data_IF_747539903251
#
_entry.id   IF_747539903251
#
_cell.length_a   1.000
_cell.length_b   1.000
_cell.length_c   1.000
_cell.angle_alpha   90.00
_cell.angle_beta   90.00
_cell.angle_gamma   90.00
#
_symmetry.space_group_name_H-M   'P 1'
#
loop_
_entity.id
_entity.type
_entity.pdbx_description
1 polymer ?
#
# COMPACT_ATOMS: atom_id res chain seq x y z
N UNK A 1 -9.02 5.02 -0.53
CA UNK A 1 -7.72 5.92 -0.15
C UNK A 1 -6.53 4.94 0.22
N UNK A 2 -6.86 4.15 2.05
CA UNK A 2 -5.44 2.82 1.82
C UNK A 2 -5.94 1.27 0.72
N UNK A 3 -6.88 1.46 0.04
CA UNK A 3 -6.25 0.30 -0.94
C UNK A 3 -5.58 0.85 -2.02
N UNK A 4 -5.94 2.17 -2.82
CA UNK A 4 -4.67 2.52 -3.62
C UNK A 4 -3.82 2.50 -3.35
N UNK A 5 -2.95 1.77 -2.41
CA UNK A 5 -1.21 2.03 -2.58
C UNK A 5 -1.10 0.50 -2.61
N UNK A 6 -1.75 -0.77 -2.44
CA UNK A 6 -0.98 -2.12 -2.70
C UNK A 6 -0.45 -2.07 -4.47
N UNK A 7 -0.63 -1.28 -4.97
CA UNK A 7 -0.26 -1.38 -6.31
C UNK A 7 0.86 -0.22 -6.81
N UNK A 8 1.03 1.27 -6.06
CA UNK A 8 2.14 1.75 -6.23
C UNK A 8 3.80 1.33 -6.03
N UNK A 9 3.99 -0.13 -6.31
CA UNK A 9 5.29 -0.57 -5.79
C UNK A 9 6.01 -0.64 -7.27
N UNK A 10 5.89 -0.34 -8.59
CA UNK A 10 6.56 0.76 -9.21
C UNK A 10 7.57 1.61 -8.82
N UNK A 11 8.84 1.23 -8.32
CA UNK A 11 9.94 2.07 -8.27
C UNK A 11 9.89 3.08 -8.08
N UNK A 12 9.04 4.08 -6.94
CA UNK A 12 9.33 4.98 -6.96
C UNK A 12 10.70 5.59 -6.28
N UNK A 13 11.88 5.26 -6.92
CA UNK A 13 13.02 5.67 -6.39
C UNK A 13 13.79 7.25 -6.86
N UNK A 14 13.92 8.15 -5.88
CA UNK A 14 14.46 9.41 -6.06
C UNK A 14 13.72 10.99 -6.66
N UNK A 15 13.80 11.28 -5.02
CA UNK A 15 13.21 12.60 -4.58
C UNK A 15 13.62 13.67 -4.83
N UNK A 16 12.75 14.54 -5.80
CA UNK A 16 12.36 16.17 -5.24
C UNK A 16 11.58 16.03 -5.93
N UNK A 17 9.93 16.55 -4.85
CA UNK A 17 8.85 16.87 -5.24
C UNK A 17 9.21 18.15 -4.82
N UNK A 18 9.58 19.29 -5.79
CA UNK A 18 9.37 20.73 -5.93
C UNK A 18 7.60 20.97 -6.09
N UNK A 19 6.48 21.57 -5.01
CA UNK A 19 5.34 21.95 -5.56
C UNK A 19 5.81 23.18 -5.98
N UNK A 20 5.19 23.50 -7.06
CA UNK A 20 4.95 24.57 -7.73
C UNK A 20 3.46 24.75 -7.79
N UNK A 21 2.48 25.40 -6.58
CA UNK A 21 1.62 26.12 -6.87
C UNK A 21 0.29 25.79 -5.58
N UNK A 22 0.26 26.45 -5.03
CA UNK A 22 -0.89 26.38 -4.22
C UNK A 22 -2.39 26.14 -4.65
N UNK A 23 -3.13 24.89 -4.28
CA UNK A 23 -4.10 24.46 -4.71
C UNK A 23 -5.30 25.07 -3.74
N UNK A 24 -6.15 25.94 -4.43
CA UNK A 24 -7.14 26.36 -3.93
C UNK A 24 -8.40 25.98 -3.87
N UNK A 25 -8.80 25.36 -2.90
CA UNK A 25 -9.81 24.81 -2.25
C UNK A 25 -10.92 25.43 -1.77
N UNK A 26 -11.46 26.04 -2.52
CA UNK A 26 -13.11 26.78 -1.61
C UNK A 26 -14.21 25.67 -1.78
N UNK A 27 -14.53 25.27 -0.06
CA UNK A 27 -15.65 24.52 -0.16
C UNK A 27 -16.85 23.89 -1.16
N UNK A 28 -15.78 23.07 -1.57
CA UNK A 28 -16.18 21.53 -2.09
C UNK A 28 -15.31 21.23 -3.05
N UNK A 29 -14.92 20.00 -2.13
CA UNK A 29 -14.01 18.35 -1.94
C UNK A 29 -13.78 17.81 -3.21
N UNK A 30 -13.59 18.86 -4.45
CA UNK A 30 -12.22 18.77 -5.58
C UNK A 30 -11.10 19.45 -5.34
N UNK A 31 -9.93 18.48 -5.73
CA UNK A 31 -8.75 19.21 -5.60
C UNK A 31 -7.92 18.14 -6.75
N UNK A 32 -6.94 19.67 -7.61
CA UNK A 32 -6.01 19.25 -8.47
C UNK A 32 -4.23 19.54 -8.41
N UNK A 33 -3.70 18.80 -8.25
CA UNK A 33 -2.37 19.08 -8.29
C UNK A 33 -1.41 18.81 -9.07
N UNK A 34 -0.73 19.08 -9.77
CA UNK A 34 0.59 19.08 -10.77
C UNK A 34 1.75 18.52 -9.88
N UNK A 35 2.36 17.57 -9.93
CA UNK A 35 3.79 17.28 -9.31
C UNK A 35 4.62 16.90 -10.55
N UNK A 36 6.16 17.03 -10.09
CA UNK A 36 7.42 16.64 -11.10
C UNK A 36 8.36 16.19 -10.38
N UNK A 37 9.14 14.80 -10.51
CA UNK A 37 9.70 14.17 -9.59
C UNK A 37 10.69 13.85 -11.11
N UNK A 38 12.00 13.41 -10.42
CA UNK A 38 12.94 12.08 -11.22
C UNK A 38 12.85 11.03 -10.59
N UNK A 39 12.84 9.44 -11.32
CA UNK A 39 13.59 8.59 -10.48
C UNK A 39 14.14 7.59 -11.48
N UNK A 40 14.95 6.53 -11.61
CA UNK A 40 15.53 5.37 -11.98
C UNK A 40 14.55 4.68 -13.12
N UNK A 41 13.52 4.73 -12.57
CA UNK A 41 12.55 3.76 -13.30
C UNK A 41 11.63 4.83 -14.40
N UNK A 42 11.19 5.70 -14.12
CA UNK A 42 10.82 6.26 -14.69
C UNK A 42 11.36 7.73 -15.69
N UNK A 43 13.12 8.23 -15.00
CA UNK A 43 13.54 9.44 -15.09
C UNK A 43 13.07 10.44 -14.46
N UNK A 44 12.63 11.49 -15.76
CA UNK A 44 12.26 12.70 -15.53
C UNK A 44 10.79 13.03 -15.83
N UNK A 45 9.74 12.92 -15.01
CA UNK A 45 8.40 13.12 -14.71
C UNK A 45 7.68 14.61 -14.47
N UNK A 46 6.72 14.15 -15.30
CA UNK A 46 5.72 15.49 -15.27
C UNK A 46 4.30 14.75 -15.35
N UNK A 47 3.31 14.87 -13.96
CA UNK A 47 1.79 14.63 -14.14
C UNK A 47 1.17 15.23 -13.35
N UNK A 48 -0.24 14.77 -13.27
CA UNK A 48 -0.95 15.41 -12.84
C UNK A 48 -1.86 14.48 -11.97
N UNK A 49 -2.99 14.60 -10.99
CA UNK A 49 -3.18 13.95 -9.78
C UNK A 49 -4.84 15.23 -9.69
N UNK A 50 -6.07 14.39 -9.51
CA UNK A 50 -7.02 14.76 -8.76
C UNK A 50 -7.96 13.59 -8.36
N UNK A 51 -8.49 14.60 -7.00
CA UNK A 51 -9.19 14.14 -6.35
C UNK A 51 -11.21 14.58 -6.26
N UNK A 52 -12.09 13.91 -6.30
CA UNK A 52 -13.12 14.63 -6.39
C UNK A 52 -13.76 13.55 -5.04
N UNK A 53 -14.73 14.56 -3.63
CA UNK A 53 -15.21 13.60 -2.97
C UNK A 53 -16.61 13.77 -2.88
N UNK A 54 -17.23 13.12 -2.10
CA UNK A 54 -18.96 13.15 -2.51
C UNK A 54 -19.54 13.05 -3.58
N UNK A 55 -19.06 12.49 -4.61
CA UNK A 55 -19.35 12.41 -5.80
C UNK A 55 -20.93 11.58 -6.07
N UNK A 56 -21.97 11.81 -6.27
CA UNK A 56 -23.27 11.22 -6.27
C UNK A 56 -23.31 10.57 -4.98
N UNK A 57 -22.29 10.39 -3.55
CA UNK A 57 -22.99 9.81 -2.40
C UNK A 57 -21.78 10.62 -1.54
N UNK A 58 -22.46 10.67 -0.41
CA UNK A 58 -21.02 12.21 0.51
C UNK A 58 -19.66 11.24 0.95
N UNK A 59 -20.19 9.38 1.17
CA UNK A 59 -19.27 8.66 1.51
C UNK A 59 -17.80 8.51 0.08
N UNK A 60 -19.03 8.57 -1.03
CA UNK A 60 -18.23 8.61 -2.35
C UNK A 60 -16.39 9.19 -2.76
N UNK A 61 -15.68 8.50 -3.24
CA UNK A 61 -14.85 9.01 -3.76
C UNK A 61 -14.31 8.82 -4.96
N UNK A 62 -13.73 9.56 -6.41
CA UNK A 62 -13.23 9.67 -7.48
C UNK A 62 -11.82 10.06 -7.20
N UNK A 63 -10.72 9.35 -8.35
CA UNK A 63 -9.80 10.00 -8.11
C UNK A 63 -8.64 8.96 -9.12
N UNK A 64 -8.26 10.08 -9.56
CA UNK A 64 -7.33 9.78 -10.72
C UNK A 64 -5.60 10.66 -11.24
N UNK A 65 -4.94 10.05 -11.76
CA UNK A 65 -3.75 10.45 -11.94
C UNK A 65 -3.32 10.19 -13.27
N UNK A 66 -2.28 10.64 -13.68
CA UNK A 66 -1.60 10.71 -15.21
C UNK A 66 -0.56 11.18 -15.26
N UNK A 67 0.76 10.41 -15.48
CA UNK A 67 2.29 11.26 -15.76
C UNK A 67 3.04 10.51 -17.01
N UNK A 68 3.64 11.93 -17.46
CA UNK A 68 4.64 10.98 -18.82
C UNK A 68 5.89 11.95 -18.27
N UNK A 69 6.85 10.98 -18.73
CA UNK A 69 8.49 11.11 -19.14
C UNK A 69 9.42 11.34 -19.84
N UNK A 70 10.38 12.07 -19.49
CA UNK A 70 11.82 12.07 -20.69
C UNK A 70 12.11 10.51 -21.13
N UNK A 71 11.82 9.62 -20.42
CA UNK A 71 12.03 8.18 -21.09
C UNK A 71 10.82 7.87 -21.92
N UNK A 72 9.84 8.21 -22.28
CA UNK A 72 8.69 8.21 -23.02
C UNK A 72 7.68 6.79 -22.61
N UNK A 73 8.15 7.03 -21.47
CA UNK A 73 7.31 6.51 -19.86
C UNK A 73 6.14 7.10 -19.65
N UNK A 74 4.87 6.44 -19.42
CA UNK A 74 3.51 6.56 -19.22
C UNK A 74 2.73 5.92 -17.50
N UNK A 75 2.24 6.31 -16.86
CA UNK A 75 1.50 6.10 -15.53
C UNK A 75 0.06 6.45 -16.26
N UNK A 76 -0.94 5.91 -16.04
CA UNK A 76 -2.50 6.50 -15.82
C UNK A 76 -3.11 5.51 -14.67
N UNK A 77 -4.02 6.26 -13.59
CA UNK A 77 -4.44 5.50 -12.69
C UNK A 77 -5.67 6.22 -12.72
N UNK A 78 -6.84 5.47 -12.65
CA UNK A 78 -8.37 5.52 -12.13
C UNK A 78 -8.98 4.95 -11.18
N UNK A 79 -10.09 5.50 -9.96
CA UNK A 79 -10.36 4.94 -8.92
C UNK A 79 -11.68 5.55 -9.04
N UNK A 80 -12.68 4.76 -8.17
CA UNK A 80 -13.59 5.52 -7.33
C UNK A 80 -13.79 4.33 -6.21
N UNK A 81 -14.30 5.19 -5.21
CA UNK A 81 -14.67 4.79 -4.00
C UNK A 81 -15.82 4.40 -3.31
N UNK A 82 -15.88 3.13 -2.23
CA UNK A 82 -16.99 3.84 -1.10
C UNK A 82 -18.46 3.67 -2.02
N UNK A 83 -18.48 3.46 -2.83
CA UNK A 83 -20.20 3.61 -3.76
C UNK A 83 -21.00 2.83 -3.11
N UNK A 84 -22.09 2.89 -1.96
CA UNK A 84 -22.72 1.88 -1.39
C UNK A 84 -24.16 1.90 -2.96
N UNK A 85 -24.22 0.30 -2.82
CA UNK A 85 -25.69 -0.34 -3.52
C UNK A 85 -26.57 -0.86 -2.34
N UNK A 86 -26.19 -1.27 -1.20
CA UNK A 86 -26.93 -1.47 -0.21
C UNK A 86 -26.12 -0.77 0.78
N UNK A 87 -27.41 -0.81 2.37
CA UNK A 87 -26.72 -0.48 3.61
C UNK A 87 -25.37 -0.63 4.16
N UNK A 88 -25.00 -2.17 3.51
CA UNK A 88 -24.02 -3.00 3.89
C UNK A 88 -22.99 -3.41 2.67
N UNK A 89 -22.73 -2.73 1.29
CA UNK A 89 -22.71 -3.31 0.31
C UNK A 89 -21.84 -2.24 -0.22
N UNK A 90 -20.80 -2.05 -0.07
CA UNK A 90 -19.56 -0.69 -0.50
C UNK A 90 -18.82 -1.19 -2.13
N UNK A 91 -19.22 -0.52 -3.04
CA UNK A 91 -18.29 -1.04 -4.22
C UNK A 91 -17.23 -0.03 -4.64
N UNK A 92 -16.07 -0.51 -4.77
CA UNK A 92 -14.74 -0.01 -5.05
C UNK A 92 -14.18 -0.60 -6.88
N UNK A 93 -13.65 0.36 -7.31
CA UNK A 93 -13.06 0.16 -8.81
C UNK A 93 -11.49 1.01 -8.80
N UNK A 94 -10.33 0.20 -9.15
CA UNK A 94 -9.26 0.55 -9.32
C UNK A 94 -8.50 0.08 -11.01
N UNK A 95 -8.11 1.50 -12.06
CA UNK A 95 -7.54 0.73 -13.16
C UNK A 95 -6.54 1.66 -13.14
N UNK A 96 -5.60 0.57 -13.81
CA UNK A 96 -4.15 0.93 -13.74
C UNK A 96 -3.81 0.03 -14.89
N UNK A 97 -2.76 1.72 -16.03
CA UNK A 97 -1.81 1.28 -16.78
C UNK A 97 -0.73 2.07 -16.85
N UNK A 98 0.24 0.94 -17.18
CA UNK A 98 1.87 1.65 -17.18
C UNK A 98 2.61 1.39 -18.25
N UNK A 99 3.20 2.23 -19.03
CA UNK A 99 4.53 1.92 -20.09
C UNK A 99 5.32 2.48 -19.48
N UNK A 100 6.51 1.18 -19.45
CA UNK A 100 8.06 1.49 -18.51
C UNK A 100 8.63 1.62 -18.93
N UNK A 101 9.26 2.05 -19.65
CA UNK A 101 10.55 1.91 -20.91
C UNK A 101 12.25 2.06 -20.00
N UNK A 102 12.68 1.03 -20.41
CA UNK A 102 14.28 0.97 -19.57
C UNK A 102 13.93 0.95 -17.83
N UNK A 103 13.01 0.12 -17.42
CA UNK A 103 12.77 0.15 -16.45
C UNK A 103 13.67 -0.81 -15.95
N UNK A 104 14.25 -0.38 -14.44
CA UNK A 104 14.99 -1.63 -14.24
C UNK A 104 13.56 -2.83 -13.48
N UNK A 105 13.74 -4.31 -13.73
CA UNK A 105 13.47 -5.28 -12.81
C UNK A 105 13.99 -6.01 -12.27
N UNK A 106 13.31 -6.83 -11.54
CA UNK A 106 14.42 -7.68 -10.91
C UNK A 106 13.45 -8.91 -11.38
N UNK A 107 14.24 -10.15 -12.18
CA UNK A 107 13.37 -11.09 -12.85
C UNK A 107 14.00 -12.45 -12.28
N UNK A 108 12.98 -13.59 -12.43
CA UNK A 108 13.46 -14.58 -11.21
C UNK A 108 14.24 -14.75 -10.13
N UNK A 109 15.35 -15.17 -10.48
CA UNK A 109 16.27 -15.74 -8.81
C UNK A 109 16.92 -13.94 -9.07
N UNK A 110 16.75 -12.78 -9.60
CA UNK A 110 17.47 -11.72 -9.29
C UNK A 110 16.00 -11.00 -8.50
N UNK A 111 14.92 -11.63 -8.13
CA UNK A 111 14.25 -10.91 -6.58
C UNK A 111 14.24 -12.33 -5.50
N UNK A 112 15.09 -13.24 -5.56
CA UNK A 112 14.97 -14.25 -4.08
C UNK A 112 16.11 -13.21 -2.87
N UNK A 113 15.47 -14.30 -1.94
CA UNK A 113 16.87 -12.97 -1.01
C UNK A 113 17.74 -12.89 -0.50
N UNK A 114 18.73 -13.59 -1.61
CA UNK A 114 20.10 -13.54 -1.05
C UNK A 114 20.43 -13.02 -2.28
N UNK A 115 20.03 -12.28 -3.66
CA UNK A 115 20.08 -11.72 -4.78
C UNK A 115 20.65 -10.27 -4.48
N UNK A 116 21.89 -10.06 -5.21
CA UNK A 116 22.14 -8.83 -5.23
C UNK A 116 21.69 -7.28 -6.11
N UNK A 117 21.39 -6.25 -5.21
CA UNK A 117 20.68 -4.90 -6.16
C UNK A 117 20.76 -4.83 -7.53
N UNK A 118 22.25 -4.85 -7.96
CA UNK A 118 22.56 -4.73 -9.48
C UNK A 118 22.41 -5.79 -9.90
N UNK A 119 22.23 -6.80 -9.51
CA UNK A 119 21.31 -8.34 -10.32
C UNK A 119 19.59 -7.75 -11.04
N UNK A 120 19.72 -6.72 -11.92
CA UNK A 120 18.28 -6.28 -12.21
C UNK A 120 18.19 -6.16 -13.82
N UNK A 121 16.87 -6.53 -14.63
CA UNK A 121 17.03 -6.73 -16.14
C UNK A 121 16.62 -5.33 -16.70
N UNK A 122 17.08 -4.54 -17.19
CA UNK A 122 16.72 -3.28 -17.48
C UNK A 122 15.81 -3.82 -19.01
N UNK A 123 14.62 -3.37 -18.85
CA UNK A 123 13.59 -4.04 -20.12
C UNK A 123 12.23 -2.99 -20.09
N UNK A 124 12.12 -2.58 -21.24
CA UNK A 124 10.26 -1.79 -21.63
C UNK A 124 9.50 -2.88 -21.17
N UNK A 125 8.84 -1.97 -20.74
CA UNK A 125 7.57 -2.96 -19.47
C UNK A 125 6.38 -2.27 -20.05
N UNK A 126 4.69 -3.09 -20.34
CA UNK A 126 3.34 -3.06 -20.65
C UNK A 126 2.96 -3.14 -19.45
N UNK A 127 2.48 -2.80 -18.31
CA UNK A 127 1.62 -2.97 -17.15
C UNK A 127 0.17 -3.13 -16.84
N UNK A 128 -0.77 -3.73 -17.09
CA UNK A 128 -2.31 -3.36 -16.88
C UNK A 128 -2.82 -3.61 -14.87
N UNK A 129 -3.32 -3.19 -14.74
CA UNK A 129 -4.45 -4.17 -13.46
C UNK A 129 -5.45 -3.48 -13.42
N UNK A 130 -6.32 -4.22 -13.85
CA UNK A 130 -7.93 -3.92 -13.34
C UNK A 130 -8.61 -4.78 -11.52
N UNK A 131 -9.05 -3.95 -11.02
CA UNK A 131 -9.88 -4.69 -9.73
C UNK A 131 -10.98 -4.07 -9.80
N UNK A 132 -12.48 -4.45 -9.70
CA UNK A 132 -13.36 -4.54 -8.81
C UNK A 132 -13.96 -5.45 -7.55
N UNK A 133 -14.07 -4.04 -6.45
CA UNK A 133 -13.88 -4.74 -5.25
C UNK A 133 -15.68 -4.83 -4.39
N UNK A 134 -16.30 -5.48 -4.05
CA UNK A 134 -17.38 -5.89 -3.48
C UNK A 134 -16.82 -5.86 -1.84
N UNK A 135 -17.61 -5.59 -1.41
CA UNK A 135 -17.17 -5.02 0.39
C UNK A 135 -18.71 -5.02 1.11
N UNK A 136 -18.74 -6.20 2.00
CA UNK A 136 -19.67 -6.37 2.50
C UNK A 136 -19.21 -6.48 3.89
N UNK A 137 -19.88 -5.11 4.83
CA UNK A 137 -19.97 -5.33 6.00
C UNK A 137 -20.89 -5.88 6.71
N UNK A 138 -20.35 -6.71 7.79
CA UNK A 138 -20.87 -7.52 8.54
C UNK A 138 -21.49 -6.62 9.68
N UNK A 139 -23.20 -7.05 10.36
CA UNK A 139 -23.88 -6.43 10.53
C UNK A 139 -23.82 -6.39 12.17
N UNK A 140 -22.45 -5.78 13.37
CA UNK A 140 -21.97 -6.22 13.99
C UNK A 140 -21.19 -5.50 14.69
N UNK A 141 -20.40 -4.78 15.82
CA UNK A 141 -19.78 -3.57 16.47
C UNK A 141 -20.37 -2.49 15.51
N UNK A 142 -19.24 -1.60 15.02
CA UNK A 142 -20.25 -0.09 14.82
C UNK A 142 -21.08 -0.07 13.72
N UNK A 143 -20.99 -1.30 13.11
CA UNK A 143 -21.68 -1.13 11.81
C UNK A 143 -23.64 -1.63 12.18
N UNK A 144 -23.72 -2.42 13.26
CA UNK A 144 -24.94 -2.96 13.64
C UNK A 144 -25.32 -1.41 14.30
N UNK A 145 -24.92 -0.62 14.37
CA UNK A 145 -25.63 0.85 15.15
C UNK A 145 -25.19 2.08 14.17
N UNK A 146 -24.48 1.77 13.26
CA UNK A 146 -24.30 3.19 12.53
C UNK A 146 -24.69 2.67 10.55
N UNK A 147 -24.66 1.63 10.53
CA UNK A 147 -24.36 1.37 9.27
C UNK A 147 -23.08 1.48 8.71
N UNK A 148 -22.86 1.63 7.27
CA UNK A 148 -21.47 1.70 6.38
C UNK A 148 -21.11 2.90 7.24
N UNK A 149 -21.69 4.23 7.49
CA UNK A 149 -21.01 5.42 8.03
C UNK A 149 -20.28 4.78 8.99
N UNK A 150 -20.34 4.09 9.87
CA UNK A 150 -19.54 3.89 11.26
C UNK A 150 -17.97 3.72 10.79
N UNK A 151 -17.84 3.33 9.52
CA UNK A 151 -16.35 2.99 9.07
C UNK A 151 -15.77 4.13 8.46
N UNK A 152 -16.50 5.63 8.23
CA UNK A 152 -16.10 6.90 8.27
C UNK A 152 -15.89 7.59 8.88
N UNK A 153 -15.99 6.87 10.41
CA UNK A 153 -15.76 8.26 11.54
C UNK A 153 -14.42 8.40 11.81
N UNK A 154 -13.97 9.51 12.09
CA UNK A 154 -12.57 10.06 12.04
C UNK A 154 -12.43 9.19 13.36
N UNK A 155 -13.12 9.39 14.51
CA UNK A 155 -12.31 8.33 15.12
C UNK A 155 -13.55 7.69 15.75
N UNK A 156 -13.18 6.85 16.40
CA UNK A 156 -14.04 5.43 16.83
C UNK A 156 -13.32 5.01 18.18
N UNK A 157 -14.39 4.57 19.17
CA UNK A 157 -13.85 3.99 20.52
C UNK A 157 -14.01 2.53 20.05
N UNK A 158 -12.73 2.04 20.60
CA UNK A 158 -12.48 1.01 20.42
C UNK A 158 -11.98 -0.08 21.84
N UNK A 159 -12.50 -1.53 21.72
CA UNK A 159 -12.31 -2.05 22.85
C UNK A 159 -11.67 -3.54 22.07
N UNK A 160 -10.18 -4.58 22.77
CA UNK A 160 -9.82 -5.85 22.11
C UNK A 160 -10.37 -7.09 22.40
N UNK A 161 -11.84 -6.61 22.99
CA UNK A 161 -12.67 -7.99 23.28
C UNK A 161 -13.09 -8.44 22.14
N UNK A 162 -13.72 -8.14 21.14
CA UNK A 162 -14.33 -9.17 20.18
C UNK A 162 -14.33 -8.35 18.68
N UNK A 163 -14.69 -8.91 17.51
CA UNK A 163 -14.51 -7.89 16.94
C UNK A 163 -16.49 -7.87 16.53
N UNK A 164 -17.22 -8.80 17.38
CA UNK A 164 -18.55 -8.23 17.22
C UNK A 164 -18.94 -7.55 18.09
N UNK A 165 -18.20 -6.87 18.82
CA UNK A 165 -18.18 -5.54 20.04
C UNK A 165 -17.73 -4.25 18.97
N UNK A 166 -16.65 -4.55 18.83
CA UNK A 166 -16.05 -3.70 18.78
C UNK A 166 -15.24 -3.24 17.27
N UNK A 167 -15.24 -2.24 16.50
CA UNK A 167 -14.28 -2.09 15.06
C UNK A 167 -15.15 -2.34 13.84
N UNK A 168 -15.10 -2.49 12.52
CA UNK A 168 -15.71 -2.65 11.72
C UNK A 168 -15.43 -4.30 11.02
N UNK A 169 -15.85 -5.05 10.53
CA UNK A 169 -15.71 -6.27 10.02
C UNK A 169 -16.44 -6.23 8.59
N UNK A 170 -15.93 -6.25 7.42
CA UNK A 170 -15.58 -6.71 6.48
C UNK A 170 -15.34 -8.04 5.55
N UNK A 171 -16.21 -8.53 4.78
CA UNK A 171 -15.39 -9.60 3.87
C UNK A 171 -15.68 -8.70 2.31
N UNK A 172 -14.67 -8.75 1.87
CA UNK A 172 -14.62 -7.92 0.25
C UNK A 172 -14.04 -9.26 -0.52
N UNK A 173 -15.04 -9.47 -1.88
CA UNK A 173 -14.58 -10.22 -3.09
C UNK A 173 -13.98 -9.05 -4.47
N UNK A 174 -12.93 -9.33 -4.37
CA UNK A 174 -12.16 -8.65 -5.50
C UNK A 174 -11.56 -9.48 -6.69
N UNK A 175 -12.11 -9.81 -8.02
CA UNK A 175 -12.07 -10.26 -9.06
C UNK A 175 -11.36 -8.85 -9.52
N UNK A 176 -9.98 -9.41 -10.53
CA UNK A 176 -8.59 -8.52 -10.65
C UNK A 176 -8.50 -9.39 -11.90
N UNK A 177 -7.74 -8.69 -12.98
CA UNK A 177 -7.21 -8.65 -14.03
C UNK A 177 -5.73 -8.03 -13.80
N UNK A 178 -4.56 -9.05 -13.85
CA UNK A 178 -3.32 -8.41 -14.08
C UNK A 178 -2.74 -8.66 -15.38
N UNK A 179 -1.97 -7.91 -15.98
CA UNK A 179 -0.57 -7.59 -16.91
C UNK A 179 0.49 -7.48 -16.73
N UNK A 180 1.66 -7.98 -17.15
CA UNK A 180 2.79 -7.26 -17.48
C UNK A 180 3.21 -8.36 -18.91
N UNK A 181 3.79 -7.11 -19.43
CA UNK A 181 4.68 -7.82 -21.02
C UNK A 181 6.12 -7.26 -21.14
N UNK A 182 6.83 -7.75 -21.13
CA UNK A 182 8.49 -6.97 -21.11
C UNK A 182 8.70 -7.32 -22.59
N UNK A 183 9.64 -6.69 -23.15
CA UNK A 183 9.98 -6.55 -24.39
C UNK A 183 11.19 -7.23 -24.83
N UNK A 184 11.66 -7.86 -25.86
CA UNK A 184 12.70 -8.45 -26.55
C UNK A 184 13.14 -9.66 -25.64
N UNK A 185 12.87 -9.96 -24.60
CA UNK A 185 13.65 -11.05 -23.52
C UNK A 185 13.01 -12.48 -22.83
N UNK A 186 11.66 -12.13 -22.94
CA UNK A 186 10.55 -12.87 -22.83
C UNK A 186 9.38 -13.45 -23.41
N UNK A 187 9.18 -14.61 -24.41
CA UNK A 187 8.17 -15.13 -25.30
C UNK A 187 6.79 -15.02 -24.90
N UNK A 188 6.26 -14.74 -23.91
CA UNK A 188 5.18 -14.90 -22.86
C UNK A 188 4.47 -13.74 -22.03
N UNK A 189 3.48 -13.11 -22.49
CA UNK A 189 2.64 -12.12 -22.20
C UNK A 189 2.56 -12.91 -20.26
N UNK A 190 3.01 -12.62 -19.48
CA UNK A 190 2.60 -12.75 -17.84
C UNK A 190 1.27 -12.64 -17.80
N UNK A 191 -0.12 -12.83 -17.49
CA UNK A 191 -1.15 -12.58 -17.26
C UNK A 191 -1.84 -13.20 -15.81
N UNK A 192 -2.76 -12.26 -14.83
CA UNK A 192 -3.19 -13.08 -14.24
C UNK A 192 -4.80 -12.75 -13.98
N UNK A 193 -5.61 -13.49 -13.87
CA UNK A 193 -6.96 -13.03 -14.32
C UNK A 193 -7.48 -14.00 -12.36
N UNK A 194 -8.29 -13.66 -11.76
CA UNK A 194 -8.18 -13.92 -10.33
C UNK A 194 -9.45 -13.38 -9.74
N UNK A 195 -9.44 -14.06 -8.29
CA UNK A 195 -10.26 -13.57 -7.34
C UNK A 195 -9.96 -13.63 -6.15
N UNK A 196 -10.09 -12.11 -5.06
CA UNK A 196 -9.09 -12.19 -3.98
C UNK A 196 -10.48 -12.14 -3.15
N UNK A 197 -10.52 -12.59 -2.12
CA UNK A 197 -11.27 -12.94 -0.86
C UNK A 197 -10.71 -12.49 0.54
N UNK A 198 -11.08 -11.50 0.95
CA UNK A 198 -10.36 -10.66 2.14
C UNK A 198 -11.48 -10.62 3.20
N UNK A 199 -11.01 -11.35 4.62
CA UNK A 199 -11.79 -11.19 5.66
C UNK A 199 -10.66 -9.63 6.80
N UNK A 200 -11.46 -9.01 6.71
CA UNK A 200 -11.26 -7.08 7.26
C UNK A 200 -11.79 -7.07 8.24
N UNK A 201 -10.59 -7.06 9.83
CA UNK A 201 -11.13 -6.41 11.12
C UNK A 201 -10.73 -5.07 11.31
N UNK A 202 -11.24 -3.72 11.02
CA UNK A 202 -10.51 -2.50 11.07
C UNK A 202 -11.15 -2.32 12.68
N UNK A 203 -10.14 -2.31 13.80
CA UNK A 203 -10.41 -2.29 15.14
C UNK A 203 -9.48 -1.16 15.45
N UNK A 204 -8.91 -0.08 14.78
CA UNK A 204 -8.59 0.84 14.85
C UNK A 204 -9.38 2.01 15.35
N UNK A 205 -8.62 2.99 16.50
CA UNK A 205 -9.62 4.03 16.93
C UNK A 205 -9.76 5.00 15.89
N UNK A 206 -8.29 5.66 14.79
CA UNK A 206 -8.64 6.56 13.56
C UNK A 206 -8.31 5.82 12.79
N UNK A 207 -8.34 5.91 11.26
CA UNK A 207 -7.84 5.54 9.92
C UNK A 207 -6.66 6.03 9.40
N UNK A 208 -6.86 7.34 10.04
CA UNK A 208 -5.58 8.39 9.63
C UNK A 208 -5.11 8.13 10.81
N UNK A 209 -5.41 8.62 12.14
CA UNK A 209 -3.62 8.34 12.61
C UNK A 209 -4.04 7.19 13.83
N UNK A 210 -3.56 6.55 13.93
CA UNK A 210 -4.32 5.35 14.97
C UNK A 210 -3.11 5.59 15.90
N UNK A 211 -4.28 5.54 17.12
CA UNK A 211 -2.97 5.83 18.23
C UNK A 211 -3.54 4.27 19.48
N UNK A 212 -4.86 3.44 19.73
CA UNK A 212 -5.05 2.68 19.94
C UNK A 212 -5.96 1.39 19.05
N UNK A 213 -5.81 0.32 19.21
CA UNK A 213 -6.87 -0.94 18.48
C UNK A 213 -5.56 -1.43 17.42
N UNK A 214 -6.15 -2.37 16.65
CA UNK A 214 -5.98 -3.31 15.82
C UNK A 214 -6.21 -3.49 14.17
N UNK A 215 -5.63 -3.57 13.11
CA UNK A 215 -5.92 -3.72 12.02
C UNK A 215 -5.84 -5.56 11.73
N UNK A 216 -6.54 -6.21 11.11
CA UNK A 216 -6.07 -7.69 10.62
C UNK A 216 -6.79 -7.54 9.14
N UNK A 217 -5.97 -8.52 8.63
CA UNK A 217 -6.74 -8.38 7.33
C UNK A 217 -5.96 -10.42 7.04
N UNK A 218 -7.13 -11.01 6.60
CA UNK A 218 -6.74 -12.32 6.40
C UNK A 218 -7.13 -13.05 4.56
N UNK A 219 -6.21 -12.54 3.73
CA UNK A 219 -6.53 -12.45 2.41
C UNK A 219 -6.51 -13.89 1.87
N UNK A 220 -7.28 -14.43 0.81
CA UNK A 220 -7.25 -15.50 -0.21
C UNK A 220 -7.58 -15.72 -1.36
N UNK A 221 -6.34 -15.62 -2.35
CA UNK A 221 -6.55 -15.62 -3.88
C UNK A 221 -6.19 -16.72 -4.47
N UNK A 222 -6.78 -16.78 -5.34
CA UNK A 222 -6.88 -17.43 -6.15
C UNK A 222 -6.84 -16.90 -8.25
N UNK A 223 -6.16 -17.74 -8.85
CA UNK A 223 -5.77 -17.20 -10.16
C UNK A 223 -5.57 -17.96 -11.15
N UNK A 224 -5.95 -17.58 -12.25
CA UNK A 224 -5.05 -18.76 -13.52
C UNK A 224 -5.29 -17.42 -14.82
N UNK A 225 -4.05 -17.70 -15.79
CA UNK A 225 -3.72 -16.82 -17.50
C UNK A 225 -5.46 -17.22 -17.82
N UNK A 226 -5.62 -18.48 -17.51
CA UNK A 226 -7.32 -19.21 -18.33
C UNK A 226 -7.65 -19.58 -17.63
N UNK A 227 -9.11 -19.51 -17.07
CA UNK A 227 -10.04 -20.04 -16.07
C UNK A 227 -10.69 -21.49 -16.38
N UNK A 228 -10.28 -22.09 -17.88
CA UNK A 228 -10.80 -23.03 -18.75
C UNK A 228 -10.33 -24.28 -18.36
N UNK A 229 -8.57 -23.74 -19.30
CA UNK A 229 -7.59 -24.70 -19.73
C UNK A 229 -6.33 -24.28 -18.92
N UNK A 230 -6.47 -23.70 -17.71
CA UNK A 230 -4.93 -23.48 -17.42
C UNK A 230 -5.61 -23.97 -15.49
N UNK A 231 -4.53 -24.18 -14.78
CA UNK A 231 -4.65 -24.45 -13.46
C UNK A 231 -4.54 -23.49 -12.50
N UNK A 232 -5.55 -23.42 -11.65
CA UNK A 232 -5.48 -22.12 -10.25
C UNK A 232 -4.45 -22.35 -9.51
N UNK A 233 -3.38 -21.54 -9.07
CA UNK A 233 -3.05 -21.39 -8.59
C UNK A 233 -3.61 -20.59 -7.54
N UNK A 234 -3.05 -20.42 -5.88
CA UNK A 234 -3.54 -20.05 -4.71
C UNK A 234 -2.45 -19.29 -4.01
N UNK A 235 -3.01 -18.41 -3.26
CA UNK A 235 -2.19 -17.94 -2.21
C UNK A 235 -3.03 -17.46 -1.01
N UNK A 236 -2.07 -17.44 0.19
CA UNK A 236 -2.96 -16.82 1.48
C UNK A 236 -2.09 -16.09 2.21
N UNK A 237 -2.45 -14.57 2.78
CA UNK A 237 -1.62 -13.35 3.10
C UNK A 237 -2.30 -13.36 4.30
N UNK A 238 -2.02 -12.70 5.70
CA UNK A 238 -2.34 -12.87 6.85
C UNK A 238 -1.57 -11.26 7.31
N UNK A 239 -1.95 -10.55 7.96
CA UNK A 239 -1.43 -9.04 8.16
C UNK A 239 -2.43 -8.67 9.58
N UNK A 240 -1.31 -8.61 10.34
CA UNK A 240 -1.59 -8.03 11.63
C UNK A 240 -1.08 -6.58 12.34
N UNK A 241 -1.57 -5.42 12.24
CA UNK A 241 -1.07 -4.12 12.94
C UNK A 241 -1.75 -3.96 14.60
N UNK A 242 -1.09 -3.01 15.68
CA UNK A 242 -1.31 -3.29 16.97
C UNK A 242 -0.68 -1.59 17.40
N UNK A 243 -1.81 -0.97 17.88
CA UNK A 243 -1.07 0.07 17.85
C UNK A 243 -1.33 0.18 19.70
N UNK A 244 -0.08 0.93 20.28
CA UNK A 244 -0.42 0.84 21.79
C UNK A 244 0.00 2.44 22.38
N UNK A 245 -0.75 3.15 22.74
CA UNK A 245 -0.52 4.68 23.22
C UNK A 245 -0.08 4.48 24.56
N UNK A 246 1.70 5.24 24.37
CA UNK A 246 2.36 5.26 25.67
C UNK A 246 1.79 6.98 26.27
N UNK A 247 0.81 7.77 25.98
CA UNK A 247 0.33 8.80 26.56
C UNK A 247 1.74 9.94 26.52
N UNK A 248 1.61 11.24 26.92
CA UNK A 248 2.15 11.96 26.87
C UNK A 248 3.74 12.13 27.69
N UNK A 249 4.22 12.95 27.17
CA UNK A 249 6.06 12.33 27.68
C UNK A 249 6.65 13.84 28.16
N UNK A 250 6.26 14.14 29.52
CA UNK A 250 6.26 15.77 30.33
C UNK A 250 6.04 16.22 29.58
N UNK A 251 6.73 17.82 29.02
CA UNK A 251 6.70 18.87 28.65
C UNK A 251 7.08 18.80 27.16
N UNK A 252 7.52 17.45 26.24
CA UNK A 252 8.19 17.36 25.19
C UNK A 252 7.07 16.70 24.45
N UNK A 253 6.08 15.59 24.62
CA UNK A 253 5.58 15.13 23.70
C UNK A 253 4.19 15.42 24.66
N UNK A 254 2.86 14.98 23.33
CA UNK A 254 1.77 15.36 23.56
C UNK A 254 1.34 13.90 23.52
N UNK A 255 1.79 13.37 22.48
CA UNK A 255 1.12 12.20 22.11
C UNK A 255 2.24 10.73 22.47
N UNK A 256 2.28 9.91 22.12
CA UNK A 256 3.15 8.78 21.64
C UNK A 256 2.89 7.83 21.92
N UNK A 257 2.81 6.72 20.27
CA UNK A 257 2.22 5.56 19.90
C UNK A 257 3.44 4.76 19.32
N UNK A 258 3.59 3.77 20.24
CA UNK A 258 3.98 2.46 19.03
C UNK A 258 3.19 1.51 19.13
N UNK A 259 3.60 1.61 17.43
CA UNK A 259 2.81 0.54 16.33
C UNK A 259 3.47 -0.82 16.18
N UNK A 260 2.87 -1.90 16.05
CA UNK A 260 3.45 -3.11 15.71
C UNK A 260 2.69 -3.49 14.51
N UNK A 261 3.72 -4.51 13.47
CA UNK A 261 3.11 -5.12 12.48
C UNK A 261 3.75 -6.25 12.18
N UNK A 262 2.64 -7.29 11.46
CA UNK A 262 3.28 -8.58 11.34
C UNK A 262 2.23 -9.26 10.19
N UNK A 263 3.03 -9.45 9.43
CA UNK A 263 2.71 -10.08 7.88
C UNK A 263 3.85 -10.98 7.71
N UNK A 264 2.27 -12.54 7.03
CA UNK A 264 3.14 -13.70 7.02
C UNK A 264 2.16 -13.85 5.37
N UNK A 265 3.03 -14.73 4.19
CA UNK A 265 2.04 -15.16 3.00
C UNK A 265 2.52 -16.15 2.96
N UNK A 266 2.29 -17.39 2.27
CA UNK A 266 2.55 -18.70 1.33
C UNK A 266 1.69 -18.78 0.27
N UNK A 267 2.34 -19.06 -1.00
CA UNK A 267 1.69 -20.10 -1.91
C UNK A 267 1.94 -21.29 -1.65
N UNK A 268 0.41 -21.94 -1.70
CA UNK A 268 0.85 -23.26 -1.28
C UNK A 268 0.71 -24.20 -2.88
N UNK A 269 -0.23 -23.89 -3.28
CA UNK A 269 -0.01 -24.30 -4.82
C UNK A 269 1.54 -24.58 -5.84
N UNK A 270 2.60 -23.52 -5.05
CA UNK A 270 3.81 -23.36 -5.75
C UNK A 270 4.54 -24.49 -6.40
N UNK A 271 4.71 -25.71 -5.74
CA UNK A 271 5.25 -26.91 -6.20
C UNK A 271 4.62 -27.80 -6.74
N UNK A 272 3.18 -27.71 -6.81
CA UNK A 272 1.85 -28.31 -7.75
C UNK A 272 2.37 -27.99 -9.60
N UNK A 273 2.70 -29.27 -10.04
CA UNK A 273 3.14 -29.27 -11.52
C UNK A 273 2.68 -30.72 -12.38
N UNK A 274 2.26 -30.28 -13.29
CA UNK A 274 1.88 -30.92 -14.18
C UNK A 274 2.69 -31.84 -14.94
N UNK A 275 3.90 -31.45 -15.19
CA UNK A 275 4.85 -31.44 -15.54
C UNK A 275 6.36 -32.06 -14.87
N UNK A 276 7.41 -32.24 -15.31
CA UNK A 276 8.92 -31.81 -14.70
C UNK A 276 9.03 -30.54 -14.35
N UNK A 277 8.50 -29.57 -15.43
CA UNK A 277 9.13 -28.37 -15.81
C UNK A 277 7.88 -26.81 -15.66
N UNK A 278 6.62 -27.43 -15.04
CA UNK A 278 5.73 -26.46 -15.61
C UNK A 278 4.69 -26.86 -13.92
N UNK A 279 5.12 -25.61 -12.99
CA UNK A 279 4.29 -25.42 -11.46
C UNK A 279 3.08 -24.63 -11.79
N UNK A 280 2.12 -24.57 -10.69
CA UNK A 280 1.13 -23.91 -10.62
C UNK A 280 1.56 -22.51 -9.60
N UNK A 281 2.02 -22.06 -10.60
CA UNK A 281 2.53 -21.01 -9.89
C UNK A 281 1.78 -19.51 -10.08
N UNK A 282 1.65 -18.03 -9.41
CA UNK A 282 1.29 -17.04 -10.19
C UNK A 282 2.29 -16.45 -11.09
N UNK A 283 1.93 -15.72 -11.90
CA UNK A 283 2.45 -15.23 -12.54
C UNK A 283 4.11 -14.09 -11.36
N UNK A 284 5.08 -13.82 -11.83
CA UNK A 284 5.86 -13.06 -11.03
C UNK A 284 5.72 -12.09 -10.46
N UNK A 285 4.84 -10.68 -10.67
CA UNK A 285 3.98 -9.77 -10.48
C UNK A 285 3.23 -9.87 -9.18
N UNK A 286 2.52 -11.12 -9.13
CA UNK A 286 1.71 -11.27 -8.73
C UNK A 286 1.97 -12.81 -7.38
N UNK A 287 3.40 -12.91 -7.61
CA UNK A 287 3.83 -13.47 -6.36
C UNK A 287 4.23 -12.95 -5.11
N UNK A 288 4.42 -13.61 -4.15
CA UNK A 288 4.80 -13.19 -2.59
C UNK A 288 5.63 -12.34 -2.40
N UNK A 289 5.58 -10.85 -2.18
CA UNK A 289 6.53 -9.59 -2.54
C UNK A 289 6.96 -9.10 -1.08
N UNK A 290 8.06 -8.70 -1.05
CA UNK A 290 8.88 -7.84 0.06
C UNK A 290 9.02 -6.51 -0.62
N UNK A 291 9.52 -5.15 -0.07
CA UNK A 291 9.79 -4.12 -0.64
C UNK A 291 8.25 -2.71 -0.90
N UNK A 292 9.03 -1.89 -1.34
CA UNK A 292 7.96 -0.43 -1.36
C UNK A 292 7.38 -0.21 -0.40
N UNK A 293 6.40 0.28 -0.71
CA UNK A 293 5.65 1.67 0.27
C UNK A 293 5.42 0.71 1.80
N UNK A 294 4.93 -0.01 1.79
CA UNK A 294 4.20 -1.02 3.12
C UNK A 294 5.29 -1.89 3.93
N UNK A 295 6.40 -2.57 3.30
CA UNK A 295 7.51 -3.63 3.56
C UNK A 295 8.89 -2.93 3.12
N UNK A 296 9.72 -3.35 4.19
CA UNK A 296 11.29 -3.13 3.56
C UNK A 296 11.01 -1.50 2.87
N UNK A 297 10.83 -0.83 3.66
CA UNK A 297 10.50 0.18 2.83
C UNK A 297 11.96 1.18 2.35
N UNK A 298 13.15 0.74 2.46
CA UNK A 298 14.73 1.03 1.74
C UNK A 298 14.37 0.29 0.91
N UNK A 299 13.80 -0.73 -0.10
CA UNK A 299 13.70 -1.24 -0.98
C UNK A 299 12.80 -0.67 -1.99
N UNK A 300 12.80 -0.73 -3.27
CA UNK A 300 11.98 -0.39 -4.25
C UNK A 300 10.74 -1.83 -4.37
N UNK A 301 9.67 -1.44 -4.86
CA UNK A 301 8.59 -2.47 -4.82
C UNK A 301 9.00 -3.57 -5.57
N UNK A 302 8.49 -4.85 -5.20
CA UNK A 302 8.95 -6.12 -5.40
C UNK A 302 10.37 -6.46 -5.41
N UNK A 303 11.21 -6.01 -4.81
CA UNK A 303 12.71 -5.97 -4.97
C UNK A 303 12.84 -7.56 -4.33
N UNK A 304 11.77 -7.91 -3.33
CA UNK A 304 11.80 -9.59 -3.01
C UNK A 304 10.71 -9.96 -3.05
N UNK A 305 10.80 -10.69 -4.08
CA UNK A 305 9.72 -11.76 -4.44
C UNK A 305 9.71 -13.21 -4.46
N UNK A 306 8.65 -13.98 -4.35
CA UNK A 306 8.99 -15.86 -4.18
C UNK A 306 7.51 -16.55 -3.94
N UNK A 307 7.48 -17.33 -2.96
CA UNK A 307 6.70 -18.58 -2.66
C UNK A 307 6.27 -18.08 -1.34
N UNK A 308 6.86 -17.59 -0.63
CA UNK A 308 6.36 -17.59 0.87
C UNK A 308 6.99 -16.14 1.22
N UNK A 309 6.55 -15.57 2.68
CA UNK A 309 7.17 -14.27 2.86
C UNK A 309 7.04 -14.35 4.08
N UNK A 310 7.36 -14.07 5.02
CA UNK A 310 7.31 -12.88 6.72
C UNK A 310 8.28 -11.88 6.89
N UNK A 311 7.51 -10.94 7.23
CA UNK A 311 7.84 -9.67 7.55
C UNK A 311 7.20 -9.04 8.94
N UNK A 312 7.93 -8.05 9.52
CA UNK A 312 7.62 -7.60 10.47
C UNK A 312 8.04 -6.07 10.93
N UNK A 313 7.13 -5.18 11.49
CA UNK A 313 7.84 -3.69 11.55
C UNK A 313 7.14 -3.16 12.90
N UNK A 314 8.09 -1.86 13.02
CA UNK A 314 7.89 -1.34 14.21
C UNK A 314 7.76 0.12 14.00
N UNK A 315 7.16 1.04 14.49
CA UNK A 315 6.68 2.62 13.85
C UNK A 315 6.69 2.87 15.42
N UNK A 316 7.43 4.15 16.12
CA UNK A 316 7.68 4.46 17.10
C UNK A 316 7.26 6.17 16.85
N UNK A 317 6.20 6.91 17.40
CA UNK A 317 5.85 7.84 16.72
C UNK A 317 5.20 8.63 17.84
N UNK A 318 5.71 9.95 17.65
CA UNK A 318 5.71 11.40 18.51
C UNK A 318 4.97 12.50 17.77
N UNK A 319 4.01 12.99 19.16
CA UNK A 319 3.58 14.36 18.64
C UNK A 319 4.40 15.19 19.56
N UNK A 320 5.43 16.21 19.44
CA UNK A 320 5.55 17.32 20.03
C UNK A 320 4.73 18.37 20.24
N UNK A 321 4.75 19.22 21.57
CA UNK A 321 3.91 19.95 22.33
C UNK A 321 4.17 21.48 21.58
N UNK A 322 5.56 21.49 20.46
CA UNK A 322 5.48 22.59 19.92
C UNK A 322 5.46 22.61 18.66
N UNK A 323 4.47 23.54 18.29
CA UNK A 323 4.36 23.73 16.66
C UNK A 323 5.25 25.09 15.83
N UNK A 324 6.02 24.28 15.38
CA UNK A 324 7.12 25.28 14.60
C UNK A 324 6.23 25.88 13.32
N UNK A 325 5.18 25.65 12.89
CA UNK A 325 4.84 25.60 11.30
C UNK A 325 3.53 26.81 11.40
N UNK A 326 3.19 26.86 12.38
CA UNK A 326 2.26 28.12 12.53
C UNK A 326 2.96 29.73 12.53
N UNK A 327 4.15 30.18 12.87
CA UNK A 327 4.86 31.20 12.22
C UNK A 327 5.69 31.29 11.66
N UNK A 328 5.34 30.38 10.12
CA UNK A 328 5.70 30.59 9.23
C UNK A 328 4.82 31.08 8.06
N UNK A 329 5.00 32.78 7.86
CA UNK A 329 4.07 33.89 7.21
C UNK A 329 3.08 33.74 5.70
N UNK A 330 3.72 32.08 5.29
CA UNK A 330 3.17 31.45 3.85
C UNK A 330 2.08 30.04 4.41
N UNK A 331 3.07 29.47 5.65
CA UNK A 331 1.94 28.26 5.85
C UNK A 331 0.80 28.83 7.23
N UNK A 332 0.77 29.49 8.05
CA UNK A 332 0.01 30.18 8.69
C UNK A 332 -1.33 30.25 7.86
N UNK A 333 -1.72 29.99 6.98
CA UNK A 333 -2.74 30.62 6.50
C UNK A 333 -3.49 28.79 5.93
N UNK A 334 -2.94 28.14 6.62
CA UNK A 334 -3.09 26.47 6.28
C UNK A 334 -3.89 25.88 8.04
N UNK A 335 -4.44 24.97 7.98
CA UNK A 335 -4.64 24.68 9.40
C UNK A 335 -3.84 23.24 9.35
N UNK A 336 -2.69 23.11 10.21
CA UNK A 336 -2.03 22.27 10.62
C UNK A 336 -2.03 21.78 12.28
N UNK A 337 -3.02 21.10 12.62
CA UNK A 337 -3.55 20.69 13.60
C UNK A 337 -2.43 20.27 14.60
N UNK A 338 -1.33 19.07 13.73
CA UNK A 338 -0.46 18.81 14.42
C UNK A 338 0.44 18.09 13.70
N UNK A 339 1.83 18.23 14.00
CA UNK A 339 2.64 17.45 12.66
C UNK A 339 4.07 16.32 13.82
N UNK A 340 3.87 15.09 13.42
CA UNK A 340 4.71 13.83 14.04
C UNK A 340 5.91 13.81 13.92
N UNK A 341 6.64 12.82 14.13
CA UNK A 341 7.83 12.21 14.28
C UNK A 341 7.51 11.20 14.08
N UNK A 342 8.24 10.69 13.18
CA UNK A 342 8.21 8.44 13.18
C UNK A 342 9.88 8.41 13.13
N UNK A 343 10.05 7.31 13.98
CA UNK A 343 11.30 6.21 13.73
C UNK A 343 10.90 5.18 13.03
N UNK A 344 10.91 4.23 12.37
CA UNK A 344 10.97 3.19 11.92
C UNK A 344 11.78 1.92 12.24
N UNK A 345 11.64 0.98 12.00
CA UNK A 345 12.61 -0.63 11.49
C UNK A 345 11.73 -1.58 10.88
N UNK A 346 11.72 -2.10 10.14
CA UNK A 346 11.24 -2.81 9.15
C UNK A 346 12.35 -4.33 9.10
N UNK A 347 11.79 -5.48 9.43
CA UNK A 347 12.79 -6.71 8.68
C UNK A 347 11.83 -7.89 8.16
N UNK A 348 12.26 -8.48 7.27
CA UNK A 348 11.67 -9.81 6.33
C UNK A 348 12.93 -10.50 5.60
N UNK A 349 11.86 -11.69 5.12
CA UNK A 349 12.46 -12.46 4.34
C UNK A 349 11.30 -12.89 3.53
N UNK A 350 11.91 -13.54 2.23
CA UNK A 350 11.27 -14.15 1.21
C UNK A 350 12.12 -15.68 0.92
N UNK A 351 11.00 -16.63 0.88
CA UNK A 351 11.85 -18.02 0.59
C UNK A 351 11.30 -19.05 -0.57
N UNK A 352 11.35 -20.18 -0.80
CA UNK A 352 10.84 -20.80 -1.89
C UNK A 352 10.06 -21.94 -0.68
N UNK A 353 10.30 -21.90 0.20
CA UNK A 353 9.30 -22.91 1.30
C UNK A 353 8.91 -22.03 2.57
N UNK A 354 7.56 -22.48 3.34
CA UNK A 354 6.87 -22.03 4.37
C UNK A 354 7.55 -22.81 5.44
N UNK A 355 9.09 -22.44 5.80
CA UNK A 355 9.88 -22.85 6.90
C UNK A 355 10.00 -21.96 7.74
N UNK A 356 9.70 -22.30 8.76
CA UNK A 356 9.71 -20.84 9.78
C UNK A 356 11.15 -20.60 10.29
N UNK A 357 12.22 -21.47 10.06
CA UNK A 357 13.79 -21.44 10.25
C UNK A 357 14.00 -20.70 9.58
N UNK A 358 13.91 -21.08 8.31
CA UNK A 358 14.52 -20.27 6.77
C UNK A 358 13.61 -18.71 7.18
N UNK A 359 12.58 -18.65 7.21
CA UNK A 359 12.15 -17.28 7.40
C UNK A 359 12.18 -16.23 7.90
N UNK A 360 13.02 -17.03 9.39
CA UNK A 360 13.81 -16.33 10.20
C UNK A 360 15.09 -16.50 9.92
N UNK A 361 15.96 -16.43 9.27
CA UNK A 361 17.10 -16.66 8.73
C UNK A 361 17.80 -15.56 7.98
N UNK A 362 18.67 -14.96 7.91
CA UNK A 362 19.01 -13.95 7.03
C UNK A 362 18.24 -13.19 6.53
N UNK A 363 17.32 -12.75 7.35
CA UNK A 363 16.81 -11.69 6.88
C UNK A 363 16.97 -10.18 6.46
N UNK A 364 16.38 -9.56 5.33
CA UNK A 364 16.20 -8.29 5.25
C UNK A 364 16.20 -7.17 5.89
N UNK A 365 16.47 -5.92 5.91
CA UNK A 365 15.77 -5.18 6.81
C UNK A 365 16.39 -3.55 6.60
N UNK A 366 15.25 -2.90 7.14
CA UNK A 366 15.54 -1.41 6.61
C UNK A 366 14.84 -0.35 7.93
N UNK A 367 15.49 0.67 8.40
CA UNK A 367 15.78 1.74 9.07
C UNK A 367 14.96 2.90 8.26
N UNK A 368 14.32 3.80 9.29
CA UNK A 368 14.16 4.78 9.10
C UNK A 368 13.43 5.84 9.54
N UNK A 369 13.80 7.49 9.55
CA UNK A 369 12.60 8.15 10.02
C UNK A 369 11.89 8.80 9.21
N UNK A 370 10.41 9.05 9.48
CA UNK A 370 9.45 10.23 8.60
C UNK A 370 8.96 11.52 9.76
N UNK A 371 8.76 12.78 9.37
CA UNK A 371 7.56 13.37 9.25
C UNK A 371 6.42 13.50 8.89
N UNK A 372 5.32 13.49 9.69
CA UNK A 372 3.92 13.69 9.39
C UNK A 372 3.21 15.06 9.52
N UNK A 373 2.27 15.19 8.66
CA UNK A 373 2.07 16.74 9.04
C UNK A 373 0.32 16.42 8.14
N UNK A 374 -0.48 16.68 9.12
CA UNK A 374 -1.85 17.01 8.67
C UNK A 374 -2.07 18.89 8.11
N UNK A 375 -2.98 18.55 6.67
CA UNK A 375 -2.85 19.98 6.64
C UNK A 375 -4.25 19.97 5.50
N UNK A 376 -5.13 20.64 5.74
CA UNK A 376 -7.19 20.64 5.48
C UNK A 376 -7.52 19.70 5.66
N UNK A 377 -6.93 18.44 6.77
CA UNK A 377 -8.05 17.21 7.12
C UNK A 377 -6.93 16.09 5.95
N UNK A 378 -6.03 16.10 5.06
CA UNK A 378 -4.90 15.48 4.31
C UNK A 378 -3.91 15.25 5.39
N UNK A 379 -3.30 13.94 5.16
CA UNK A 379 -1.90 13.58 5.99
C UNK A 379 -0.68 13.49 5.04
N UNK A 380 0.26 14.72 5.34
CA UNK A 380 1.23 14.19 4.30
C UNK A 380 1.98 13.29 5.32
N UNK A 381 3.02 12.49 4.62
CA UNK A 381 4.26 11.96 5.34
C UNK A 381 5.62 11.80 4.40
N UNK A 382 6.34 12.36 4.96
CA UNK A 382 7.85 12.42 3.95
C UNK A 382 8.90 11.55 5.30
N UNK A 383 9.34 10.60 4.25
CA UNK A 383 10.15 9.95 5.12
C UNK A 383 11.44 9.63 4.40
N UNK A 384 12.86 9.05 4.85
CA UNK A 384 14.02 8.99 4.91
C UNK A 384 14.36 7.18 5.24
N UNK A 385 14.63 6.26 4.58
CA UNK A 385 14.81 4.92 4.63
C UNK A 385 16.07 4.67 4.49
N UNK A 386 16.60 3.64 5.01
CA UNK A 386 18.00 3.30 4.66
C UNK A 386 18.30 1.54 5.31
N UNK A 387 18.22 0.64 3.90
CA UNK A 387 18.58 -0.89 4.11
C UNK A 387 19.89 -1.11 4.35
N UNK A 388 20.33 -2.72 3.75
CA UNK A 388 21.54 -2.74 3.62
C UNK A 388 22.27 -2.40 1.72
N UNK A 389 21.22 -2.42 1.18
CA UNK A 389 21.34 -2.14 -0.38
C UNK A 389 21.28 -0.57 -0.81
N UNK A 390 20.05 -0.35 -0.15
CA UNK A 390 19.53 0.94 -0.33
C UNK A 390 19.03 2.07 0.26
N UNK A 391 19.23 3.22 0.10
CA UNK A 391 18.48 4.45 0.65
C UNK A 391 17.48 5.00 0.00
N UNK A 392 16.17 5.35 0.35
CA UNK A 392 15.19 5.98 -0.27
C UNK A 392 14.45 7.18 0.28
N UNK A 393 14.38 8.38 -0.19
CA UNK A 393 13.46 9.06 0.80
C UNK A 393 11.99 9.20 -0.64
N UNK A 394 10.89 9.15 0.42
CA UNK A 394 9.54 9.55 -0.25
C UNK A 394 8.52 10.08 0.37
N UNK A 395 7.78 10.81 -0.40
CA UNK A 395 6.52 11.72 0.32
C UNK A 395 5.13 10.98 -0.24
N UNK A 396 3.98 10.87 0.89
CA UNK A 396 3.05 10.08 0.56
C UNK A 396 1.78 10.56 1.31
N UNK A 397 0.95 10.61 0.49
CA UNK A 397 -0.50 11.02 1.03
C UNK A 397 -1.30 9.81 1.50
N UNK A 398 -2.01 10.32 2.64
CA UNK A 398 -2.66 9.38 3.14
C UNK A 398 -2.47 7.83 3.88
N UNK A 399 -1.22 7.77 4.32
CA UNK A 399 -0.46 6.65 4.31
C UNK A 399 -0.65 6.29 6.03
N UNK A 400 -1.56 5.33 6.36
CA UNK A 400 -1.49 4.87 8.11
C UNK A 400 0.11 4.10 8.00
N UNK A 401 0.35 3.29 8.56
CA UNK A 401 1.42 2.42 9.30
C UNK A 401 0.98 1.13 8.43
#
# INVERSE_FOLDING_TARGET
MLQLVRWFQGVFAISLMLFAGAAVAKEKDTAFVPFFFGSETLGLSLGVAGVAKGVGQPQAALFGMGLYSDKDSYIGFLSAFNYALADNLLVSTQLYQAKLNQAPYYLGDQGNNDSNLQSKTIVDGFEENYEFEFKFLLPWGIVKDEGYMGMFKPQRDVSFASPMESGVTSISLVPFYTSRKLTDTFTTDEVAKGLRLTLDWDNRDSTRNPTRGSHSDLTFTMGSDDWFDSEIWNQIEFQNSHYFSLGPLSNLFEQQVLALDFYTADTPSWNRCNDATTCVRPPEHEQVRLGGLYRLRSYTGARYHGRSAIHYSAEYRMIPEWQPLGDIPVINYYDLPWWQWVAFVDVGRVAEEYDLKTLHTDMQWSVGGAVRLQVEGIVVRAELARGDEESLFRVMINQPF
#
